data_IF_642667665923
#
_entry.id   IF_642667665923
#
_cell.length_a   1.000
_cell.length_b   1.000
_cell.length_c   1.000
_cell.angle_alpha   90.00
_cell.angle_beta   90.00
_cell.angle_gamma   90.00
#
_symmetry.space_group_name_H-M   'P 1'
#
loop_
_entity.id
_entity.type
_entity.pdbx_description
1 polymer ?
#
# COMPACT_ATOMS: atom_id res chain seq x y z
N UNK A 1 -12.87 21.89 -12.75
CA UNK A 1 -13.00 22.52 -11.32
C UNK A 1 -11.99 21.47 -10.80
N UNK A 2 -10.68 21.59 -10.25
CA UNK A 2 -9.41 20.82 -10.17
C UNK A 2 -9.94 20.31 -8.48
N UNK A 3 -9.93 19.14 -8.22
CA UNK A 3 -10.33 18.52 -7.16
C UNK A 3 -9.29 19.08 -6.12
N UNK A 4 -9.58 19.23 -4.91
CA UNK A 4 -8.99 20.00 -3.93
C UNK A 4 -9.34 18.61 -3.30
N UNK A 5 -8.01 17.91 -3.61
CA UNK A 5 -7.14 16.65 -2.42
C UNK A 5 -6.46 17.41 -1.15
N UNK A 6 -7.02 17.31 0.23
CA UNK A 6 -7.07 17.61 1.09
C UNK A 6 -5.34 16.56 0.97
N UNK A 7 -4.40 17.87 0.58
CA UNK A 7 -2.93 17.50 0.74
C UNK A 7 -2.37 17.40 2.61
N UNK A 8 -3.38 17.43 3.26
CA UNK A 8 -2.63 17.50 4.97
C UNK A 8 -2.53 16.33 5.05
N UNK A 9 -3.08 15.25 4.77
CA UNK A 9 -3.63 13.35 5.04
C UNK A 9 -2.24 12.98 4.36
N UNK A 10 -1.79 13.03 3.21
CA UNK A 10 -1.15 12.37 2.47
C UNK A 10 0.83 12.87 2.55
N UNK A 11 1.01 12.60 3.92
CA UNK A 11 2.86 12.48 3.79
C UNK A 11 3.35 11.63 2.82
N UNK A 12 3.86 13.07 1.36
CA UNK A 12 4.41 12.25 0.72
C UNK A 12 6.24 12.17 0.94
N UNK A 13 6.69 11.41 0.66
CA UNK A 13 8.21 10.70 0.75
C UNK A 13 9.10 11.98 0.14
N UNK A 14 9.95 12.65 1.19
CA UNK A 14 10.80 13.53 0.74
C UNK A 14 11.91 12.93 -0.19
N UNK A 15 12.31 13.07 -1.07
CA UNK A 15 13.45 11.92 -1.75
C UNK A 15 14.50 11.99 -1.03
N UNK A 16 14.65 10.59 -0.97
CA UNK A 16 15.76 9.61 -0.47
C UNK A 16 16.81 9.49 -1.05
N UNK A 17 18.17 9.33 -0.87
CA UNK A 17 19.09 8.44 -1.94
C UNK A 17 19.59 7.48 -0.87
N UNK A 18 18.96 6.19 -0.95
CA UNK A 18 19.03 5.21 -0.61
C UNK A 18 18.31 4.18 -0.34
N UNK A 19 18.48 3.37 0.26
CA UNK A 19 16.91 1.98 0.82
C UNK A 19 16.34 2.38 1.87
N UNK A 20 15.25 2.45 1.59
CA UNK A 20 14.04 2.77 3.07
C UNK A 20 14.11 1.51 3.39
N UNK A 21 14.07 1.33 4.78
CA UNK A 21 13.74 0.50 5.31
C UNK A 21 11.97 0.30 6.23
N UNK A 22 10.94 -0.28 6.16
CA UNK A 22 9.56 -0.39 6.38
C UNK A 22 9.72 -1.91 6.79
N UNK A 23 8.16 -2.18 7.58
CA UNK A 23 7.69 -3.24 7.97
C UNK A 23 6.98 -3.75 6.89
N UNK A 24 6.18 -2.64 5.73
CA UNK A 24 5.17 -3.76 4.36
C UNK A 24 5.31 -2.09 3.40
N UNK A 25 5.29 -3.11 2.44
CA UNK A 25 5.24 -2.37 1.07
C UNK A 25 4.06 -2.63 0.34
N UNK A 26 3.26 -1.34 0.16
CA UNK A 26 1.82 -1.66 -0.84
C UNK A 26 2.15 -0.83 -2.31
N UNK A 27 1.94 -1.57 -3.41
CA UNK A 27 2.34 -1.45 -4.71
C UNK A 27 0.55 -1.01 -4.89
N UNK A 28 0.50 0.05 -5.46
CA UNK A 28 -0.87 0.35 -5.88
C UNK A 28 -2.21 1.20 -4.97
N UNK A 29 -1.66 2.59 -5.34
CA UNK A 29 -2.65 3.49 -4.22
C UNK A 29 -4.05 3.86 -4.71
N UNK A 30 -4.68 2.61 -5.55
CA UNK A 30 -5.92 1.85 -5.47
C UNK A 30 -6.88 2.15 -4.42
N UNK A 31 -7.87 1.67 -4.37
CA UNK A 31 -8.91 1.42 -3.12
C UNK A 31 -8.48 0.12 -2.46
N UNK A 32 -8.06 -0.48 -3.53
CA UNK A 32 -7.49 -2.02 -2.22
C UNK A 32 -6.13 -1.37 -1.51
N UNK A 33 -5.23 -1.07 -2.30
CA UNK A 33 -4.25 -0.11 -1.70
C UNK A 33 -4.24 0.54 -0.50
N UNK A 34 -5.49 1.20 -0.61
CA UNK A 34 -5.79 2.38 1.11
C UNK A 34 -6.37 1.50 1.43
N UNK A 35 -7.15 0.58 1.28
CA UNK A 35 -7.54 0.05 2.51
C UNK A 35 -6.48 -1.16 3.31
N UNK A 36 -5.69 -1.64 2.38
CA UNK A 36 -4.66 -2.17 3.46
C UNK A 36 -3.95 -1.23 4.48
N UNK A 37 -3.70 -0.10 3.92
CA UNK A 37 -3.28 0.76 4.75
C UNK A 37 -3.82 0.97 5.94
N UNK A 38 -5.36 0.66 6.10
CA UNK A 38 -5.98 0.98 6.97
C UNK A 38 -6.06 -0.54 7.95
N UNK A 39 -6.04 -1.77 7.59
CA UNK A 39 -5.65 -2.57 7.87
C UNK A 39 -4.33 -3.32 8.69
N UNK A 40 -3.42 -2.26 7.85
CA UNK A 40 -2.40 -2.71 8.66
C UNK A 40 -1.96 -2.15 9.80
N UNK A 41 -2.46 -0.97 10.04
CA UNK A 41 -2.61 0.52 10.65
C UNK A 41 -3.38 0.30 11.92
N UNK A 42 -4.63 -0.68 11.98
CA UNK A 42 -4.99 -1.35 13.11
C UNK A 42 -3.82 -2.21 13.64
N UNK A 43 -3.05 -2.76 13.05
CA UNK A 43 -2.01 -4.03 13.49
C UNK A 43 -0.69 -3.17 13.98
N UNK A 44 -0.85 -1.71 13.91
CA UNK A 44 0.75 -1.20 14.31
C UNK A 44 1.39 -1.36 13.39
N UNK A 45 1.36 -1.44 12.04
CA UNK A 45 2.40 -2.03 11.16
C UNK A 45 2.98 -0.61 10.00
N UNK A 46 3.78 -0.43 10.27
CA UNK A 46 4.13 0.83 9.47
C UNK A 46 4.51 0.51 7.81
N UNK A 47 3.70 0.99 6.81
CA UNK A 47 3.35 0.93 5.41
C UNK A 47 4.04 2.16 4.59
N UNK A 48 4.47 1.95 3.89
CA UNK A 48 5.13 2.77 2.40
C UNK A 48 4.26 2.36 1.00
N UNK A 49 3.40 3.39 0.88
CA UNK A 49 2.35 2.54 -0.64
C UNK A 49 3.33 3.41 -1.87
N UNK A 50 3.18 2.87 -3.08
CA UNK A 50 3.79 3.12 -4.20
C UNK A 50 2.87 3.28 -5.56
N UNK A 51 3.65 4.00 -5.78
CA UNK A 51 2.19 4.24 -7.22
C UNK A 51 2.92 4.99 -8.47
N UNK A 52 2.25 4.53 -9.55
CA UNK A 52 2.77 5.09 -10.38
C UNK A 52 2.48 6.26 -10.87
N UNK A 53 1.08 6.41 -10.67
CA UNK A 53 0.22 7.34 -10.68
C UNK A 53 0.87 9.06 -9.72
N UNK A 54 0.61 9.73 -9.96
CA UNK A 54 0.77 10.85 -8.95
C UNK A 54 0.22 11.68 -8.18
N UNK A 55 -0.89 10.53 -8.17
CA UNK A 55 -2.48 10.61 -7.11
C UNK A 55 -3.09 9.38 -6.90
N UNK A 56 -3.07 9.70 -5.40
CA UNK A 56 -4.33 8.27 -5.08
C UNK A 56 -5.81 8.17 -5.58
N UNK A 57 -5.90 6.83 -5.56
CA UNK A 57 -7.29 6.54 -6.21
C UNK A 57 -7.69 5.32 -7.52
N UNK A 58 -6.33 5.15 -8.01
CA UNK A 58 -5.49 4.35 -9.20
C UNK A 58 -6.85 4.50 -10.06
N UNK A 59 -7.31 3.33 -10.88
CA UNK A 59 -8.07 3.48 -12.04
C UNK A 59 -9.89 4.21 -12.14
N UNK A 60 -10.12 3.61 -10.50
CA UNK A 60 -11.29 4.47 -10.30
C UNK A 60 -11.26 5.97 -10.08
N UNK A 61 -10.00 6.61 -10.20
CA UNK A 61 -9.89 8.17 -10.21
C UNK A 61 -9.19 8.51 -11.70
N UNK A 62 -8.28 7.62 -12.32
CA UNK A 62 -7.74 7.99 -13.45
C UNK A 62 -9.19 7.83 -14.46
N UNK A 63 -9.63 6.75 -14.25
CA UNK A 63 -10.60 7.09 -15.45
C UNK A 63 -11.76 6.50 -15.62
N UNK A 64 -12.74 6.31 -14.54
CA UNK A 64 -13.72 6.70 -14.08
C UNK A 64 -14.58 7.81 -12.99
N UNK A 65 -13.95 8.99 -12.27
CA UNK A 65 -14.07 9.69 -11.19
C UNK A 65 -15.37 9.82 -10.94
N UNK A 66 -16.42 9.85 -11.92
CA UNK A 66 -17.98 10.56 -11.46
C UNK A 66 -18.90 9.09 -11.48
N UNK A 67 -18.05 8.05 -12.22
CA UNK A 67 -18.76 7.00 -12.32
C UNK A 67 -19.68 6.49 -11.45
N UNK A 68 -21.02 6.40 -11.06
CA UNK A 68 -21.69 5.66 -10.00
C UNK A 68 -21.29 3.67 -9.72
N UNK A 69 -20.80 3.72 -8.58
CA UNK A 69 -20.36 2.01 -7.95
C UNK A 69 -21.41 1.54 -6.98
N UNK A 70 -22.10 0.93 -7.33
CA UNK A 70 -23.31 0.28 -6.56
C UNK A 70 -22.90 -0.59 -5.66
N UNK A 71 -21.80 -1.82 -5.73
CA UNK A 71 -21.19 -2.70 -5.28
C UNK A 71 -19.69 -3.26 -3.94
N UNK A 72 -20.09 -1.83 -3.64
CA UNK A 72 -19.33 -1.45 -2.41
C UNK A 72 -20.24 -1.75 -1.08
N UNK A 73 -20.08 -2.96 -0.24
CA UNK A 73 -20.72 -3.34 1.03
C UNK A 73 -20.81 -2.50 1.60
N UNK A 74 -22.03 -2.33 2.69
CA UNK A 74 -22.74 -1.01 3.09
C UNK A 74 -22.78 0.71 2.36
N UNK A 75 -22.08 0.82 1.22
CA UNK A 75 -22.33 1.85 0.43
C UNK A 75 -23.57 1.76 -0.68
N UNK A 76 -24.62 2.28 -0.76
CA UNK A 76 -25.90 2.40 -1.27
C UNK A 76 -25.37 2.74 -2.65
N UNK A 77 -24.64 3.88 -2.94
CA UNK A 77 -24.00 4.56 -4.19
C UNK A 77 -22.68 5.51 -3.88
N UNK A 78 -21.74 5.69 -4.48
CA UNK A 78 -20.86 6.27 -4.43
C UNK A 78 -20.46 6.55 -5.52
N UNK A 79 -19.62 8.00 -6.16
CA UNK A 79 -18.40 7.96 -7.27
C UNK A 79 -17.01 7.22 -6.71
N UNK A 80 -15.94 6.75 -7.83
CA UNK A 80 -14.52 6.91 -7.56
C UNK A 80 -13.73 7.57 -6.83
N UNK A 81 -14.22 9.41 -7.02
CA UNK A 81 -13.30 10.24 -6.23
C UNK A 81 -14.47 9.98 -4.93
N UNK A 82 -15.38 10.13 -4.66
CA UNK A 82 -15.90 10.17 -3.44
C UNK A 82 -15.75 8.41 -2.75
N UNK A 83 -14.98 7.34 -2.97
CA UNK A 83 -14.56 6.41 -2.63
C UNK A 83 -13.64 6.64 -2.30
N UNK A 84 -12.81 7.00 -3.15
CA UNK A 84 -11.32 7.36 -2.77
C UNK A 84 -11.27 8.59 -1.64
N UNK A 85 -11.56 9.45 -1.26
CA UNK A 85 -12.10 10.56 -0.35
C UNK A 85 -12.08 10.02 0.83
N UNK A 86 -13.23 9.11 0.90
CA UNK A 86 -13.68 7.99 2.05
C UNK A 86 -12.63 7.44 2.67
N UNK A 87 -11.75 6.81 1.63
CA UNK A 87 -10.85 6.20 2.12
C UNK A 87 -9.48 6.53 2.83
N UNK A 88 -9.04 7.99 1.81
CA UNK A 88 -7.99 8.71 2.49
C UNK A 88 -8.25 9.39 3.66
N UNK A 89 -9.71 9.70 4.12
CA UNK A 89 -10.02 10.25 5.44
C UNK A 89 -9.80 9.25 6.28
N UNK A 90 -10.02 7.58 5.94
CA UNK A 90 -10.05 5.97 6.77
C UNK A 90 -8.88 6.03 7.36
N UNK A 91 -8.06 5.91 6.68
CA UNK A 91 -6.22 5.88 6.88
C UNK A 91 -6.17 7.27 7.44
N UNK A 92 -6.13 8.40 7.16
CA UNK A 92 -5.68 9.31 8.01
C UNK A 92 -5.05 9.46 9.47
N UNK A 93 -5.53 8.70 10.26
CA UNK A 93 -5.09 8.45 11.36
C UNK A 93 -3.66 7.50 11.54
N UNK A 94 -3.66 6.85 10.34
CA UNK A 94 -2.17 5.73 10.54
C UNK A 94 -0.93 6.26 9.81
N UNK A 95 -1.22 7.27 9.38
CA UNK A 95 0.20 7.97 8.64
C UNK A 95 0.93 7.57 7.63
N UNK A 96 0.44 6.71 6.81
CA UNK A 96 1.11 6.11 5.85
C UNK A 96 2.00 6.67 4.53
N UNK A 97 3.39 6.38 4.62
CA UNK A 97 3.50 7.16 3.86
C UNK A 97 3.67 6.75 2.37
N UNK A 98 3.50 8.14 1.29
CA UNK A 98 3.54 7.77 -0.16
C UNK A 98 4.38 8.22 -1.19
N UNK A 99 4.68 7.35 -2.19
CA UNK A 99 5.94 7.31 -3.14
C UNK A 99 4.95 7.62 -4.28
N UNK A 100 4.25 8.45 -5.68
CA UNK A 100 3.81 8.87 -6.56
C UNK A 100 4.67 9.40 -7.30
N UNK A 101 4.15 8.55 -8.76
CA UNK A 101 5.12 8.91 -9.69
C UNK A 101 6.37 7.81 -10.01
N UNK A 102 6.19 6.86 -9.41
CA UNK A 102 7.49 5.74 -8.70
C UNK A 102 6.61 4.30 -9.25
N UNK A 103 7.83 3.29 -10.60
CA UNK A 103 7.02 2.16 -10.75
C UNK A 103 7.88 1.60 -10.11
N UNK A 104 6.96 0.12 -9.50
CA UNK A 104 8.00 -0.87 -9.01
C UNK A 104 8.32 -1.93 -10.30
N UNK A 105 9.59 -1.71 -10.01
CA UNK A 105 9.72 -3.09 -11.53
C UNK A 105 10.38 -4.28 -11.09
N UNK A 106 10.83 -4.41 -9.56
CA UNK A 106 11.57 -5.43 -9.03
C UNK A 106 10.77 -5.70 -8.00
N UNK A 107 10.30 -6.73 -7.43
CA UNK A 107 10.07 -8.00 -6.06
C UNK A 107 10.86 -8.67 -6.03
N UNK A 108 11.76 -8.69 -4.88
CA UNK A 108 12.34 -10.17 -4.76
C UNK A 108 12.11 -10.25 -3.44
N UNK A 109 11.92 -12.12 -2.82
CA UNK A 109 11.50 -12.62 -1.70
C UNK A 109 13.11 -12.97 -1.18
N UNK A 110 13.61 -12.41 -0.27
CA UNK A 110 14.32 -12.85 0.51
C UNK A 110 15.06 -14.31 0.78
N UNK A 111 13.53 -15.04 1.12
CA UNK A 111 13.55 -16.25 1.37
C UNK A 111 12.77 -16.72 0.74
N UNK A 112 13.43 -18.39 0.38
CA UNK A 112 12.57 -19.43 -0.54
C UNK A 112 11.48 -19.70 0.79
N UNK A 113 10.10 -19.26 0.25
CA UNK A 113 8.74 -19.61 0.41
C UNK A 113 8.97 -21.15 1.04
N UNK A 114 9.01 -21.26 2.29
CA UNK A 114 8.75 -22.66 2.82
C UNK A 114 7.13 -22.74 3.01
N UNK A 115 6.85 -23.39 1.92
CA UNK A 115 5.37 -23.53 2.22
C UNK A 115 5.47 -24.91 2.83
N UNK A 116 5.28 -24.69 4.13
CA UNK A 116 4.90 -25.77 5.19
C UNK A 116 4.04 -26.52 4.74
N UNK A 117 4.52 -27.85 4.26
CA UNK A 117 3.37 -28.78 3.51
C UNK A 117 3.94 -30.05 2.92
N UNK A 118 5.24 -30.72 3.32
CA UNK A 118 5.41 -31.51 2.26
C UNK A 118 6.77 -32.25 3.56
N UNK A 119 5.97 -33.49 4.79
CA UNK A 119 6.94 -33.65 5.60
C UNK A 119 8.23 -34.36 4.41
N UNK A 120 9.47 -33.97 5.43
CA UNK A 120 10.43 -35.22 6.26
C UNK A 120 11.03 -34.72 7.21
N UNK A 121 10.63 -35.31 8.35
CA UNK A 121 11.64 -35.04 9.43
C UNK A 121 12.78 -35.87 9.23
N UNK A 122 14.11 -34.64 9.03
CA UNK A 122 15.65 -34.79 9.60
C UNK A 122 15.95 -33.67 9.13
N UNK A 123 16.23 -32.62 10.07
CA UNK A 123 17.57 -31.58 9.92
C UNK A 123 16.84 -31.03 10.99
N UNK A 124 18.65 -30.64 11.58
CA UNK A 124 18.62 -30.04 12.89
C UNK A 124 18.27 -28.14 13.00
N UNK A 125 17.96 -27.76 14.25
CA UNK A 125 17.66 -26.21 14.07
C UNK A 125 19.06 -25.36 14.20
N UNK A 126 19.08 -24.84 12.58
CA UNK A 126 19.51 -23.69 12.13
C UNK A 126 19.67 -22.57 12.92
N UNK A 127 20.87 -22.24 13.48
CA UNK A 127 20.75 -20.78 13.99
C UNK A 127 20.31 -19.87 12.58
N UNK A 128 19.60 -19.37 12.32
CA UNK A 128 18.77 -18.65 11.31
C UNK A 128 18.92 -16.97 12.26
N UNK A 129 19.60 -16.02 11.68
CA UNK A 129 19.69 -14.40 11.72
C UNK A 129 18.44 -13.78 11.35
N UNK A 130 17.58 -13.08 12.33
CA UNK A 130 16.88 -12.39 11.92
C UNK A 130 16.32 -12.23 10.67
N UNK A 131 15.11 -11.78 10.10
CA UNK A 131 14.88 -11.00 8.84
C UNK A 131 15.20 -10.00 8.38
N UNK A 132 15.67 -9.95 7.31
CA UNK A 132 16.15 -8.75 6.84
C UNK A 132 15.15 -7.75 6.30
N UNK A 133 14.52 -6.97 6.55
CA UNK A 133 13.38 -6.32 6.07
C UNK A 133 13.40 -6.08 4.56
N UNK A 134 12.60 -5.91 3.64
CA UNK A 134 12.29 -5.81 2.57
C UNK A 134 12.66 -4.64 2.06
N UNK A 135 13.83 -3.86 1.00
CA UNK A 135 14.05 -2.98 0.77
C UNK A 135 13.42 -2.54 -0.88
N UNK A 136 13.46 -1.32 -0.59
CA UNK A 136 12.79 -0.70 -1.98
C UNK A 136 14.37 -0.32 -3.02
N UNK A 137 14.48 -0.08 -3.84
CA UNK A 137 15.61 0.82 -4.61
C UNK A 137 14.83 1.40 -5.91
N UNK A 138 15.41 2.36 -5.49
CA UNK A 138 14.48 3.81 -6.98
C UNK A 138 15.28 2.65 -7.99
#
# INVERSE_FOLDING_TARGET
>A
MEPQLNQEVIKTAAAHDGPIETDAVIVGAGPVGLFQVFELGLLEIKAHVIDSLAYPGGQCVELYPDKPIYDIPAVPVCTGQELTDNLLKQIEPFGATFHFGQEVTIVHCCRPCEIAGAGNDDAAPSTAAPPTAPVVRN
#
